data_IF_747220944163
#
_entry.id   IF_747220944163
#
_cell.length_a   1.000
_cell.length_b   1.000
_cell.length_c   1.000
_cell.angle_alpha   90.00
_cell.angle_beta   90.00
_cell.angle_gamma   90.00
#
_symmetry.space_group_name_H-M   'P 1'
#
loop_
_entity.id
_entity.type
_entity.pdbx_description
1 polymer ?
#
# COMPACT_ATOMS: atom_id res chain seq x y z
N UNK A 1 8.09 -15.07 14.34
CA UNK A 1 6.63 -15.30 13.80
C UNK A 1 6.52 -15.93 12.73
N UNK A 2 5.12 -16.66 12.86
CA UNK A 2 4.33 -17.13 12.12
C UNK A 2 3.96 -16.90 10.51
N UNK A 3 3.69 -17.66 9.79
CA UNK A 3 3.41 -17.27 8.40
C UNK A 3 1.97 -16.35 8.46
N UNK A 4 0.98 -16.91 9.44
CA UNK A 4 0.06 -16.27 9.53
C UNK A 4 0.28 -15.03 10.35
N UNK A 5 1.14 -14.70 10.87
CA UNK A 5 1.12 -13.06 12.11
C UNK A 5 2.28 -12.42 10.77
N UNK A 6 2.92 -13.00 9.65
CA UNK A 6 3.59 -12.13 8.97
C UNK A 6 2.82 -11.89 7.33
N UNK A 7 1.42 -12.60 7.79
CA UNK A 7 0.17 -12.32 6.43
C UNK A 7 -0.34 -10.81 7.29
N UNK A 8 -0.82 -10.69 8.44
CA UNK A 8 -1.57 -10.34 8.86
C UNK A 8 -1.09 -9.13 9.00
N UNK A 9 0.50 -8.86 9.48
CA UNK A 9 1.17 -7.55 9.36
C UNK A 9 0.98 -6.80 8.29
N UNK A 10 1.55 -7.41 6.80
CA UNK A 10 1.19 -7.24 5.33
C UNK A 10 -0.07 -6.68 5.33
N UNK A 11 -1.20 -7.45 5.79
CA UNK A 11 -2.20 -6.69 5.49
C UNK A 11 -3.04 -5.57 6.25
N UNK A 12 -2.15 -5.35 7.44
CA UNK A 12 -2.41 -3.93 8.10
C UNK A 12 -1.94 -3.10 7.83
N UNK A 13 -0.50 -3.08 7.05
CA UNK A 13 0.65 -2.08 6.71
C UNK A 13 0.00 -1.58 4.68
N UNK A 14 -0.98 -2.69 4.55
CA UNK A 14 -1.87 -2.41 3.15
C UNK A 14 -2.98 -1.58 3.74
N UNK A 15 -3.23 -1.63 4.45
CA UNK A 15 -4.60 -1.09 4.52
C UNK A 15 -4.37 0.40 4.73
N UNK A 16 -3.20 0.55 5.88
CA UNK A 16 -2.89 2.02 6.11
C UNK A 16 -2.40 2.22 5.00
N UNK A 17 -1.01 2.06 4.38
CA UNK A 17 -1.00 2.56 3.08
C UNK A 17 -2.07 2.85 1.90
N UNK A 18 -2.71 2.06 1.85
CA UNK A 18 -4.20 2.39 1.07
C UNK A 18 -5.29 4.04 1.48
N UNK A 19 -5.32 3.72 2.70
CA UNK A 19 -5.52 4.92 3.74
C UNK A 19 -5.38 6.10 3.07
N UNK A 20 -3.90 5.99 3.68
CA UNK A 20 -3.01 7.20 3.24
C UNK A 20 -3.27 7.82 1.68
N UNK A 21 -2.91 7.09 0.93
CA UNK A 21 -2.95 7.32 0.01
C UNK A 21 -3.85 8.11 -0.89
N UNK A 22 -5.16 7.14 -0.51
CA UNK A 22 -6.46 7.73 -0.17
C UNK A 22 -6.91 9.30 -0.17
N UNK A 23 -6.47 9.50 1.46
CA UNK A 23 -6.30 10.94 1.73
C UNK A 23 -5.28 11.94 1.09
N UNK A 24 -4.77 11.42 0.65
CA UNK A 24 -3.56 12.56 -0.16
C UNK A 24 -3.99 12.48 -1.85
N UNK A 25 -4.86 11.98 -2.63
CA UNK A 25 -5.43 11.83 -3.43
C UNK A 25 -6.83 12.75 -3.28
N UNK A 26 -7.62 12.57 -2.16
CA UNK A 26 -8.79 13.54 -1.78
C UNK A 26 -8.18 15.11 -1.56
N UNK A 27 -7.06 15.23 -1.06
CA UNK A 27 -6.29 16.31 -0.89
C UNK A 27 -5.91 17.22 -1.92
N UNK A 28 -5.65 16.39 -2.75
CA UNK A 28 -4.65 16.89 -4.08
C UNK A 28 -6.06 17.39 -5.34
N UNK A 29 -7.51 16.83 -4.89
CA UNK A 29 -8.58 17.16 -5.63
C UNK A 29 -9.44 18.25 -4.93
N UNK A 30 -8.93 18.54 -3.55
CA UNK A 30 -9.34 20.41 -2.96
C UNK A 30 -8.30 21.29 -3.17
N UNK A 31 -7.18 21.09 -3.80
CA UNK A 31 -6.37 22.27 -3.69
C UNK A 31 -6.61 23.23 -5.37
N UNK A 32 -6.09 24.06 -5.04
CA UNK A 32 -6.35 25.66 -6.05
C UNK A 32 -5.45 25.30 -6.97
N UNK A 33 -5.58 26.42 -7.80
CA UNK A 33 -5.26 26.61 -9.39
C UNK A 33 -3.61 27.29 -8.72
N UNK A 34 -3.53 27.82 -7.86
CA UNK A 34 -2.39 28.40 -7.50
C UNK A 34 -0.67 26.80 -6.68
N UNK A 35 -1.72 26.25 -6.70
CA UNK A 35 -0.37 25.12 -5.83
C UNK A 35 0.09 23.86 -6.18
N UNK A 36 0.13 24.38 -8.02
CA UNK A 36 0.60 23.25 -8.89
C UNK A 36 2.00 22.52 -8.43
N UNK A 37 2.98 23.00 -7.79
CA UNK A 37 4.34 22.95 -7.46
C UNK A 37 3.79 21.63 -6.38
N UNK A 38 3.12 22.40 -5.30
CA UNK A 38 2.64 21.07 -4.14
C UNK A 38 1.44 20.17 -5.06
N UNK A 39 1.03 19.93 -5.66
CA UNK A 39 0.06 19.18 -6.62
C UNK A 39 1.35 17.92 -7.46
N UNK A 40 2.20 18.89 -7.79
CA UNK A 40 2.92 17.81 -8.16
C UNK A 40 3.76 16.59 -7.35
N UNK A 41 4.21 17.51 -6.49
CA UNK A 41 5.21 16.75 -5.21
C UNK A 41 3.95 15.77 -4.92
N UNK A 42 2.87 15.84 -4.17
CA UNK A 42 1.78 14.98 -3.92
C UNK A 42 1.45 13.87 -4.65
N UNK A 43 1.50 13.89 -5.70
CA UNK A 43 1.52 13.17 -6.93
C UNK A 43 2.38 12.50 -7.36
N UNK A 44 3.46 12.55 -7.49
CA UNK A 44 5.10 11.40 -6.70
C UNK A 44 5.00 10.87 -6.02
N UNK A 45 4.17 11.52 -4.82
CA UNK A 45 4.82 10.87 -3.70
C UNK A 45 3.41 9.90 -3.30
N UNK A 46 2.09 9.87 -3.83
CA UNK A 46 0.73 9.36 -4.19
C UNK A 46 1.36 7.76 -5.08
N UNK A 47 2.06 8.08 -6.27
CA UNK A 47 2.60 6.96 -7.41
C UNK A 47 3.83 6.21 -6.68
N UNK A 48 4.44 6.65 -5.93
CA UNK A 48 5.82 6.13 -5.09
C UNK A 48 5.32 4.92 -3.92
N UNK A 49 3.97 5.81 -3.25
CA UNK A 49 3.25 4.70 -2.69
C UNK A 49 2.37 3.80 -3.11
N UNK A 50 2.22 3.80 -4.59
CA UNK A 50 1.45 2.68 -5.05
C UNK A 50 2.41 1.79 -5.60
N UNK A 51 3.64 2.23 -6.06
CA UNK A 51 4.76 1.35 -5.85
C UNK A 51 4.81 -0.13 -4.84
N UNK A 52 5.07 1.34 -3.30
CA UNK A 52 5.03 0.25 -2.53
C UNK A 52 3.80 -0.54 -2.04
N UNK A 53 2.61 -0.09 -1.92
CA UNK A 53 1.73 -1.46 -2.00
C UNK A 53 1.62 -2.41 -2.98
N UNK A 54 2.20 -2.16 -4.60
CA UNK A 54 1.77 -3.22 -5.12
C UNK A 54 3.71 -4.42 -4.97
N UNK A 55 4.51 -3.83 -4.05
CA UNK A 55 5.49 -4.75 -3.57
C UNK A 55 4.94 -5.62 -2.51
N UNK A 56 3.93 -4.83 -1.59
CA UNK A 56 3.09 -5.55 -0.36
C UNK A 56 2.39 -6.48 -0.87
N UNK A 57 1.81 -6.31 -1.68
CA UNK A 57 0.67 -7.35 -2.53
C UNK A 57 1.14 -8.49 -2.84
N UNK A 58 2.59 -8.13 -3.84
CA UNK A 58 3.23 -9.29 -4.06
C UNK A 58 3.80 -10.21 -3.12
N UNK A 59 4.07 -9.96 -2.06
CA UNK A 59 4.78 -10.32 -0.90
C UNK A 59 3.40 -10.88 -0.08
N UNK A 60 2.02 -10.58 0.12
CA UNK A 60 1.66 -11.38 0.75
C UNK A 60 1.41 -12.65 -0.01
N UNK A 61 0.85 -12.24 -1.51
CA UNK A 61 0.61 -13.93 -2.14
C UNK A 61 1.60 -14.48 -2.04
N UNK A 62 3.15 -14.13 -2.04
CA UNK A 62 3.63 -15.01 -1.83
C UNK A 62 3.75 -16.16 -0.37
N UNK A 63 3.66 -14.96 0.50
CA UNK A 63 3.21 -15.76 1.85
C UNK A 63 1.38 -16.74 1.84
N UNK A 64 0.45 -16.31 1.33
CA UNK A 64 -0.17 -17.31 0.99
C UNK A 64 -0.09 -18.24 0.74
N UNK A 65 0.64 -18.11 -0.56
CA UNK A 65 0.92 -19.80 -1.24
C UNK A 65 1.84 -20.52 -0.24
N UNK A 66 3.91 -20.01 0.03
CA UNK A 66 3.53 -20.35 1.18
C UNK A 66 2.51 -21.33 2.36
N UNK A 67 2.05 -20.38 2.84
CA UNK A 67 1.32 -21.05 4.05
C UNK A 67 0.10 -22.08 3.63
N UNK A 68 -0.50 -22.06 2.28
CA UNK A 68 -0.75 -23.58 1.69
C UNK A 68 0.13 -24.72 1.62
N UNK A 69 0.93 -24.49 1.22
CA UNK A 69 2.06 -25.52 0.96
C UNK A 69 2.26 -25.97 2.26
N UNK A 70 2.68 -25.02 2.83
CA UNK A 70 2.69 -25.89 4.65
C UNK A 70 1.53 -26.52 5.20
N UNK A 71 0.05 -26.03 5.21
CA UNK A 71 -0.97 -26.70 5.45
C UNK A 71 -1.35 -28.16 4.19
N UNK A 72 -0.46 -28.32 3.47
CA UNK A 72 -1.17 -29.31 2.73
C UNK A 72 -0.13 -30.77 2.90
N UNK A 73 0.46 -30.70 3.58
CA UNK A 73 1.93 -31.79 4.50
C UNK A 73 1.02 -32.14 5.79
#
# INVERSE_FOLDING_TARGET
MSIEDEIRQVEEDLARLRAENKDMRDQIRTMGATDQIEISAMISQSDEQLELIAELERRRDRLMEKQKEEGAH
#
